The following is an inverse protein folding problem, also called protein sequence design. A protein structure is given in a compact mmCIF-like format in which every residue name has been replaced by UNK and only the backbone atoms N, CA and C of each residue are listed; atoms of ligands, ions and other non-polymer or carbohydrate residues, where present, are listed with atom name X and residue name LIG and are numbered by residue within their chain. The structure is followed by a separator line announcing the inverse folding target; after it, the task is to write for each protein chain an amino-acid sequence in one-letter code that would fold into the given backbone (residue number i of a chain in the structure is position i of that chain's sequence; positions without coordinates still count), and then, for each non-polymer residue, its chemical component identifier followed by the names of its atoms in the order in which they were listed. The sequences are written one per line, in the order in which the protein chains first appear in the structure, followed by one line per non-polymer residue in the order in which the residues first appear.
data_IF_527824073267
#
_entry.id   IF_527824073267
#
_cell.length_a   1.000
_cell.length_b   1.000
_cell.length_c   1.000
_cell.angle_alpha   90.00
_cell.angle_beta   90.00
_cell.angle_gamma   90.00
#
_symmetry.space_group_name_H-M   'P 1'
#
loop_
_entity.id
_entity.type
_entity.pdbx_description
1 polymer ?
#
# COMPACT_ATOMS: atom_id res chain seq x y z
N UNK A 1 17.05 -11.82 -11.50
CA UNK A 1 16.78 -10.39 -10.76
C UNK A 1 17.82 -10.19 -10.12
N UNK A 2 18.62 -9.39 -10.16
CA UNK A 2 19.76 -9.33 -8.89
C UNK A 2 19.18 -8.13 -7.48
N UNK A 3 19.44 -8.89 -6.60
CA UNK A 3 18.85 -8.47 -5.54
C UNK A 3 20.02 -7.20 -4.69
N UNK A 4 20.84 -6.81 -5.52
CA UNK A 4 22.06 -5.72 -5.03
C UNK A 4 21.65 -4.34 -4.12
N UNK A 5 20.67 -3.71 -4.83
CA UNK A 5 20.16 -2.60 -4.15
C UNK A 5 18.86 -2.62 -3.11
N UNK A 6 19.37 -2.11 -2.50
CA UNK A 6 18.05 -2.11 -1.24
C UNK A 6 16.94 -0.98 -1.41
N UNK A 7 16.39 -0.51 -1.76
CA UNK A 7 15.61 0.66 -1.52
C UNK A 7 14.71 1.05 -0.31
N UNK A 8 14.01 -0.15 0.24
CA UNK A 8 13.41 -0.04 1.56
C UNK A 8 13.62 -1.27 1.95
N UNK A 9 13.64 -1.01 4.00
CA UNK A 9 13.64 -2.42 4.60
C UNK A 9 12.83 -2.31 5.82
N UNK A 10 12.01 -3.11 5.90
CA UNK A 10 10.85 -3.63 6.89
C UNK A 10 11.07 -4.73 7.37
N UNK A 11 10.45 -4.67 9.12
CA UNK A 11 10.25 -5.66 9.81
C UNK A 11 10.13 -7.29 8.96
N UNK A 12 9.23 -7.65 7.64
CA UNK A 12 8.85 -8.72 7.28
C UNK A 12 8.82 -8.73 6.02
N UNK A 13 9.72 -7.77 5.20
CA UNK A 13 9.73 -7.29 3.65
C UNK A 13 11.19 -6.82 3.51
N UNK A 14 11.59 -6.86 2.24
CA UNK A 14 12.65 -5.87 1.91
C UNK A 14 12.31 -5.72 0.22
N UNK A 15 12.15 -4.52 -0.04
CA UNK A 15 12.38 -3.72 -1.06
C UNK A 15 13.78 -3.51 -2.24
N UNK A 16 14.08 -4.49 -3.01
CA UNK A 16 15.10 -4.06 -3.89
C UNK A 16 14.45 -3.18 -5.46
N UNK A 17 16.08 -2.82 -5.93
CA UNK A 17 15.64 -2.52 -7.46
C UNK A 17 16.55 -3.28 -7.72
N UNK A 18 16.16 -3.59 -9.63
CA UNK A 18 16.67 -4.10 -10.36
C UNK A 18 16.57 -3.34 -11.68
N UNK A 19 17.75 -2.56 -12.04
CA UNK A 19 16.92 -1.97 -13.41
C UNK A 19 15.38 -0.84 -13.33
N UNK A 20 15.04 -1.04 -13.76
CA UNK A 20 13.55 -0.47 -13.97
C UNK A 20 12.33 -1.79 -13.34
N UNK A 21 12.71 -2.17 -13.00
CA UNK A 21 11.81 -2.85 -11.77
C UNK A 21 12.52 -3.39 -10.31
N UNK A 22 10.80 -3.67 -9.16
CA UNK A 22 11.19 -2.88 -7.81
C UNK A 22 10.49 -4.52 -7.51
N UNK A 23 11.68 -5.18 -6.66
CA UNK A 23 11.25 -6.36 -5.92
C UNK A 23 11.03 -6.41 -4.81
N UNK A 24 9.43 -6.54 -4.07
CA UNK A 24 9.35 -7.13 -2.96
C UNK A 24 9.39 -7.84 -2.11
N UNK A 25 10.39 -8.45 -1.96
CA UNK A 25 10.61 -9.61 -0.93
C UNK A 25 9.71 -9.71 0.17
N UNK A 26 9.50 -11.02 0.76
CA UNK A 26 8.58 -11.12 2.11
C UNK A 26 9.36 -12.01 2.77
N UNK A 27 9.24 -11.96 3.99
CA UNK A 27 10.24 -12.97 4.69
C UNK A 27 8.60 -14.36 4.99
N UNK A 28 9.77 -15.54 5.06
CA UNK A 28 9.01 -16.35 5.41
C UNK A 28 7.72 -16.87 5.99
N UNK A 29 7.89 -15.79 7.59
CA UNK A 29 6.61 -16.21 8.05
C UNK A 29 5.54 -15.25 7.39
N UNK A 30 5.18 -14.55 6.29
CA UNK A 30 4.51 -13.89 6.06
C UNK A 30 3.33 -14.26 5.25
N UNK A 31 2.19 -14.45 5.78
CA UNK A 31 0.96 -15.42 4.89
C UNK A 31 1.52 -15.26 3.24
N UNK A 32 1.26 -16.28 2.75
CA UNK A 32 0.61 -16.36 1.06
C UNK A 32 -0.37 -15.53 0.62
N UNK A 33 -1.31 -16.08 1.60
CA UNK A 33 -2.93 -14.98 1.30
C UNK A 33 -2.68 -13.96 1.20
N UNK A 34 -1.70 -13.08 2.36
CA UNK A 34 -1.72 -11.83 2.60
C UNK A 34 -0.76 -11.36 1.22
N UNK A 35 0.20 -11.78 1.06
CA UNK A 35 1.27 -11.59 -0.37
C UNK A 35 0.22 -11.48 -1.60
N UNK A 36 -0.78 -12.35 -2.57
CA UNK A 36 -1.55 -12.66 -2.83
C UNK A 36 -2.49 -11.62 -3.07
N UNK A 37 -3.36 -11.35 -2.12
CA UNK A 37 -4.07 -9.98 -1.40
C UNK A 37 -3.98 -9.06 -1.65
N UNK A 38 -2.48 -8.36 -1.51
CA UNK A 38 -1.60 -7.34 -1.72
C UNK A 38 -1.58 -7.34 -3.04
N UNK A 39 -1.33 -8.73 -3.91
CA UNK A 39 -0.85 -8.20 -5.47
C UNK A 39 -2.13 -7.68 -6.16
N UNK A 40 -2.70 -8.80 -5.79
CA UNK A 40 -4.46 -8.51 -6.38
C UNK A 40 -4.92 -7.41 -6.49
N UNK A 41 -4.81 -6.68 -4.83
CA UNK A 41 -5.33 -5.13 -4.56
C UNK A 41 -4.76 -3.72 -5.47
N UNK A 42 -3.36 -3.86 -5.77
CA UNK A 42 -2.46 -3.46 -6.58
C UNK A 42 -3.01 -3.48 -8.32
N UNK A 43 -3.50 -5.35 -8.40
CA UNK A 43 -3.63 -5.24 -10.09
C UNK A 43 -5.26 -4.49 -10.40
N UNK A 44 -5.62 -4.28 -9.44
CA UNK A 44 -7.23 -3.91 -9.26
C UNK A 44 -7.02 -1.93 -9.04
N UNK A 45 -6.32 -1.82 -8.45
CA UNK A 45 -5.98 -0.08 -8.85
C UNK A 45 -5.21 -0.01 -10.04
N UNK A 46 -4.52 -1.08 -10.50
CA UNK A 46 -3.44 -0.60 -12.01
C UNK A 46 -4.73 -0.06 -12.87
N UNK A 47 -5.88 -1.12 -12.96
CA UNK A 47 -7.21 -0.73 -14.05
C UNK A 47 -7.59 0.43 -13.82
N UNK A 48 -7.64 1.33 -12.88
CA UNK A 48 -7.93 2.91 -12.08
C UNK A 48 -7.45 3.79 -13.65
N UNK A 49 -6.29 3.31 -14.03
CA UNK A 49 -5.56 4.39 -14.63
C UNK A 49 -4.50 5.22 -13.87
N UNK A 50 -4.41 5.30 -12.38
CA UNK A 50 -3.21 6.21 -11.87
C UNK A 50 -2.38 5.57 -11.92
N UNK A 51 -1.15 6.51 -12.05
CA UNK A 51 0.11 6.43 -11.71
C UNK A 51 0.77 5.73 -11.08
N UNK A 52 1.02 4.53 -11.09
CA UNK A 52 1.24 3.67 -9.83
C UNK A 52 2.18 2.16 -10.84
N UNK A 53 3.11 1.69 -9.32
CA UNK A 53 3.85 0.78 -10.07
C UNK A 53 2.93 -0.22 -10.51
N UNK A 54 3.22 -0.51 -11.69
CA UNK A 54 2.71 -1.92 -12.17
C UNK A 54 3.16 -3.48 -12.29
N UNK A 55 2.43 -4.27 -11.47
CA UNK A 55 2.47 -5.84 -11.29
C UNK A 55 3.44 -6.52 -12.66
N UNK A 56 4.33 -6.83 -12.41
CA UNK A 56 5.16 -7.91 -14.03
C UNK A 56 4.56 -9.00 -13.54
N UNK A 57 4.92 -9.40 -12.02
CA UNK A 57 4.76 -10.93 -11.52
C UNK A 57 5.08 -11.17 -10.07
N UNK A 58 4.36 -12.55 -10.05
CA UNK A 58 4.48 -12.60 -8.54
C UNK A 58 4.57 -14.05 -8.33
N UNK A 59 6.16 -13.97 -7.72
CA UNK A 59 7.18 -15.44 -8.03
C UNK A 59 7.93 -15.45 -6.77
N UNK A 60 9.09 -16.70 -6.61
CA UNK A 60 9.57 -17.09 -5.34
C UNK A 60 11.36 -16.70 -5.85
N UNK A 61 11.79 -15.98 -5.22
CA UNK A 61 13.21 -15.55 -4.91
C UNK A 61 13.97 -16.55 -4.17
N UNK A 62 14.53 -16.99 -3.94
CA UNK A 62 15.22 -17.74 -3.06
C UNK A 62 14.67 -18.70 -2.36
N UNK A 63 13.21 -18.91 -2.53
CA UNK A 63 12.25 -20.25 -1.53
C UNK A 63 11.34 -19.19 -0.74
N UNK A 64 11.85 -17.58 -0.86
CA UNK A 64 10.63 -16.50 -0.42
C UNK A 64 10.18 -15.73 -1.52
N UNK A 65 8.57 -15.77 -1.51
CA UNK A 65 7.84 -14.66 -1.96
C UNK A 65 7.96 -13.81 -2.36
N UNK A 66 8.02 -13.43 -3.50
CA UNK A 66 8.18 -11.62 -4.20
C UNK A 66 7.21 -10.87 -4.92
N UNK A 67 6.70 -10.10 -5.10
CA UNK A 67 5.78 -9.32 -5.84
C UNK A 67 7.12 -8.00 -6.70
N UNK A 68 6.95 -8.53 -8.29
CA UNK A 68 7.96 -7.87 -8.87
C UNK A 68 6.96 -6.72 -9.85
N UNK A 69 7.55 -5.43 -9.79
CA UNK A 69 6.36 -4.74 -10.38
C UNK A 69 7.73 -3.71 -10.86
N UNK A 70 7.12 -2.77 -12.12
CA UNK A 70 7.98 -1.36 -12.34
C UNK A 70 8.23 -0.44 -11.55
N UNK A 71 9.67 -0.13 -11.33
CA UNK A 71 10.03 0.54 -10.78
C UNK A 71 10.12 2.52 -11.20
N UNK A 72 9.45 3.14 -10.47
CA UNK A 72 9.13 4.44 -10.82
C UNK A 72 9.96 4.82 -10.27
N UNK A 73 10.95 5.97 -11.08
CA UNK A 73 11.96 6.73 -10.30
C UNK A 73 11.48 8.44 -10.53
N UNK A 74 11.94 8.56 -9.18
CA UNK A 74 11.41 10.15 -8.81
C UNK A 74 11.60 10.41 -6.95
N UNK A 75 11.64 11.50 -6.87
CA UNK A 75 11.77 11.59 -5.02
C UNK A 75 10.60 11.81 -4.77
N UNK A 76 10.58 11.56 -2.98
CA UNK A 76 9.29 11.59 -2.67
C UNK A 76 9.09 13.35 -2.18
N UNK A 77 8.14 13.35 -2.18
CA UNK A 77 7.49 14.96 -1.57
C UNK A 77 7.77 15.42 -0.62
N UNK A 78 8.36 14.44 0.40
CA UNK A 78 9.30 14.98 1.93
C UNK A 78 10.82 15.45 1.61
N UNK A 79 10.88 14.74 0.51
CA UNK A 79 12.66 15.28 0.01
C UNK A 79 12.43 16.81 -0.60
N UNK A 80 11.38 16.51 -1.36
CA UNK A 80 11.66 17.47 -2.75
C UNK A 80 10.75 19.14 -1.31
N UNK A 81 10.26 18.90 -0.72
CA UNK A 81 10.03 20.06 0.37
C UNK A 81 11.65 20.28 1.23
N UNK A 82 12.20 19.29 1.55
CA UNK A 82 13.03 19.84 2.85
C UNK A 82 14.66 20.28 1.88
N UNK A 83 14.51 20.13 0.32
CA UNK A 83 15.39 20.40 -0.35
C UNK A 83 14.81 21.83 -1.65
N UNK A 84 13.79 22.10 -1.60
CA UNK A 84 13.40 23.25 -1.51
C UNK A 84 12.13 23.91 -0.81
N UNK A 85 12.48 24.04 0.57
CA UNK A 85 11.71 24.64 1.39
C UNK A 85 10.58 26.05 0.89
N UNK A 86 11.39 27.13 -0.05
CA UNK A 86 10.68 28.17 -0.83
C UNK A 86 9.68 27.63 -1.25
N UNK A 87 9.53 26.27 -1.63
CA UNK A 87 8.13 25.63 -2.35
C UNK A 87 7.17 24.67 -2.07
N UNK A 88 7.35 25.08 -0.80
CA UNK A 88 6.53 23.95 0.59
C UNK A 88 4.82 24.30 0.29
N UNK A 89 4.35 25.44 -0.04
CA UNK A 89 2.68 25.56 -0.33
C UNK A 89 2.41 24.89 -1.88
N UNK A 90 3.21 24.86 -2.81
CA UNK A 90 3.41 24.54 -4.02
C UNK A 90 3.15 22.93 -4.25
N UNK A 91 3.89 21.80 -3.02
CA UNK A 91 3.69 20.84 -3.04
C UNK A 91 3.03 20.14 -2.22
N UNK A 92 2.73 21.12 -1.54
CA UNK A 92 1.10 20.57 -0.32
C UNK A 92 0.14 20.70 -1.29
N UNK A 93 0.18 21.95 -2.41
CA UNK A 93 -0.96 21.49 -3.43
C UNK A 93 -1.08 20.41 -3.97
N UNK A 94 0.29 20.23 -4.15
CA UNK A 94 0.13 18.88 -5.20
C UNK A 94 -0.35 17.16 -4.78
N UNK A 95 -0.12 17.16 -3.32
CA UNK A 95 0.30 16.36 -2.26
C UNK A 95 -1.40 16.50 -1.94
N UNK A 96 -2.03 17.35 -1.85
CA UNK A 96 -3.84 17.20 -1.76
C UNK A 96 -4.18 17.04 -3.04
N UNK A 97 -3.80 17.64 -4.50
CA UNK A 97 -4.39 17.22 -5.65
C UNK A 97 -4.62 15.72 -5.99
N UNK A 98 -3.10 14.97 -5.41
CA UNK A 98 -3.25 13.81 -5.62
C UNK A 98 -4.19 12.55 -4.85
N UNK A 99 -3.76 13.07 -3.62
CA UNK A 99 -5.23 12.60 -2.67
C UNK A 99 -6.95 13.17 -3.29
N UNK A 100 -6.92 13.91 -3.94
CA UNK A 100 -8.21 14.17 -4.29
C UNK A 100 -8.50 12.98 -5.54
N UNK A 101 -7.40 12.91 -6.24
CA UNK A 101 -7.13 12.07 -7.80
C UNK A 101 -7.59 10.64 -6.89
N UNK A 102 -6.83 10.08 -6.40
CA UNK A 102 -7.11 8.66 -5.39
C UNK A 102 -8.30 8.54 -5.12
N UNK A 103 -9.08 9.45 -4.49
CA UNK A 103 -10.07 9.30 -3.86
C UNK A 103 -11.22 9.82 -4.69
N UNK A 104 -11.11 10.26 -6.13
CA UNK A 104 -12.07 10.12 -6.80
C UNK A 104 -12.14 8.94 -7.71
N UNK A 105 -11.03 8.45 -7.96
CA UNK A 105 -11.17 6.50 -8.26
C UNK A 105 -12.27 5.75 -8.07
N UNK A 106 -13.02 5.02 -9.04
CA UNK A 106 -14.01 3.83 -8.76
C UNK A 106 -13.09 2.52 -8.87
N UNK A 107 -13.25 1.62 -7.94
CA UNK A 107 -12.21 0.43 -7.87
C UNK A 107 -13.43 -0.40 -6.67
N UNK A 108 -14.58 -0.56 -7.12
CA UNK A 108 -15.50 -1.92 -6.61
C UNK A 108 -15.18 -3.20 -5.98
N UNK A 109 -14.29 -3.52 -7.07
CA UNK A 109 -13.16 -4.99 -6.20
C UNK A 109 -12.53 -4.99 -5.37
N UNK A 110 -11.94 -3.53 -5.03
CA UNK A 110 -11.03 -3.52 -3.86
C UNK A 110 -11.71 -3.86 -2.52
N UNK A 111 -10.63 -4.15 -1.58
CA UNK A 111 -11.09 -5.36 -0.20
C UNK A 111 -11.78 -3.81 0.43
N UNK A 112 -12.96 -3.98 0.75
CA UNK A 112 -13.76 -3.03 1.71
C UNK A 112 -13.27 -2.66 3.08
N UNK A 113 -12.50 -1.49 3.42
CA UNK A 113 -11.69 -1.38 4.69
C UNK A 113 -12.53 -1.97 5.70
N UNK A 114 -13.95 -2.11 6.33
CA UNK A 114 -14.09 -2.22 6.72
C UNK A 114 -14.58 -4.17 7.60
N UNK A 115 -14.25 -4.94 6.26
CA UNK A 115 -14.56 -6.41 6.80
C UNK A 115 -12.90 -6.50 6.90
N UNK A 116 -11.78 -6.04 6.21
CA UNK A 116 -10.20 -5.96 6.29
C UNK A 116 -10.22 -5.17 8.13
N UNK A 117 -10.94 -4.18 8.67
CA UNK A 117 -11.04 -4.31 10.03
C UNK A 117 -11.53 -5.27 10.87
N UNK A 118 -13.10 -5.95 10.56
CA UNK A 118 -13.03 -6.67 11.34
C UNK A 118 -12.77 -7.71 11.34
N UNK A 119 -12.06 -8.64 10.41
CA UNK A 119 -10.74 -9.52 10.57
C UNK A 119 -10.29 -9.47 11.42
N UNK A 120 -8.99 -7.63 11.91
CA UNK A 120 -8.48 -7.59 12.30
C UNK A 120 -8.61 -7.38 13.96
N UNK A 121 -10.10 -7.41 14.10
CA UNK A 121 -10.44 -7.53 15.80
C UNK A 121 -10.93 -8.31 16.12
N UNK A 122 -11.53 -9.90 15.08
CA UNK A 122 -11.39 -10.80 15.22
C UNK A 122 -10.59 -11.78 15.63
N UNK A 123 -9.32 -11.21 15.49
CA UNK A 123 -7.68 -11.74 15.36
C UNK A 123 -6.93 -11.19 17.05
N UNK A 124 -7.65 -10.71 17.49
CA UNK A 124 -7.12 -9.84 18.75
C UNK A 124 -6.94 -10.50 20.03
N UNK A 125 -6.42 -10.41 20.40
CA UNK A 125 -6.56 -10.96 21.83
C UNK A 125 -7.45 -10.56 23.17
N UNK A 126 -7.87 -9.04 22.66
CA UNK A 126 -8.92 -9.01 23.50
C UNK A 126 -10.12 -9.62 23.89
N UNK A 127 -10.67 -9.19 25.13
CA UNK A 127 -12.15 -9.99 25.41
C UNK A 127 -13.32 -9.86 25.04
N UNK A 128 -14.01 -10.19 24.68
CA UNK A 128 -15.41 -10.63 23.96
C UNK A 128 -16.31 -9.36 23.55
N UNK A 129 -16.21 -9.19 25.08
CA UNK A 129 -17.20 -6.94 25.19
C UNK A 129 -16.36 -6.18 24.63
N UNK A 130 -14.94 -6.16 24.49
CA UNK A 130 -14.28 -5.45 23.99
C UNK A 130 -14.57 -5.46 22.28
N UNK A 131 -13.75 -6.67 21.57
CA UNK A 131 -14.37 -6.73 20.75
C UNK A 131 -15.95 -6.54 19.82
N UNK A 132 -16.83 -6.84 20.52
CA UNK A 132 -18.16 -6.65 20.76
C UNK A 132 -18.27 -5.17 19.73
N UNK A 133 -17.45 -4.05 21.33
CA UNK A 133 -18.08 -3.22 21.42
C UNK A 133 -17.08 -2.14 20.32
N UNK A 134 -15.98 -2.73 19.72
CA UNK A 134 -15.01 -2.35 18.37
C UNK A 134 -15.87 -2.81 17.01
N UNK A 135 -16.47 -3.73 17.18
CA UNK A 135 -17.22 -4.41 16.19
C UNK A 135 -18.62 -3.25 15.66
N UNK A 136 -19.25 -3.14 16.84
CA UNK A 136 -20.45 -1.77 16.92
C UNK A 136 -20.51 -0.65 16.41
N UNK A 137 -18.78 -0.22 17.43
CA UNK A 137 -18.15 1.26 16.82
C UNK A 137 -18.25 1.17 15.45
N UNK A 138 -17.69 0.26 14.26
CA UNK A 138 -16.71 -0.09 13.22
C UNK A 138 -18.05 0.02 12.26
N UNK A 139 -19.42 -0.61 12.94
CA UNK A 139 -20.58 -1.25 11.81
C UNK A 139 -21.53 0.42 12.08
N UNK A 140 -21.08 1.05 13.17
CA UNK A 140 -22.05 2.35 12.90
C UNK A 140 -21.25 3.46 12.09
N UNK A 141 -20.58 3.12 11.67
CA UNK A 141 -19.29 4.35 10.72
C UNK A 141 -19.98 4.48 8.97
N UNK A 142 -19.84 5.51 8.87
CA UNK A 142 -20.72 5.40 7.73
C UNK A 142 -20.09 4.54 6.52
N UNK A 143 -21.03 4.09 5.88
CA UNK A 143 -19.92 3.50 4.17
C UNK A 143 -20.06 4.73 3.35
N UNK A 144 -17.66 4.00 2.82
CA UNK A 144 -17.45 4.67 1.75
C UNK A 144 -17.26 4.23 0.70
N UNK A 145 -17.44 4.43 -0.46
CA UNK A 145 -16.55 3.61 -2.09
C UNK A 145 -15.65 3.93 -2.58
N UNK A 146 -15.31 5.25 -1.75
CA UNK A 146 -13.66 6.12 -1.79
C UNK A 146 -12.43 5.18 -2.27
N UNK A 147 -11.83 5.04 -2.92
CA UNK A 147 -10.58 4.46 -2.95
C UNK A 147 -9.54 5.22 -2.12
N UNK A 148 -9.14 4.15 -1.37
CA UNK A 148 -8.13 4.87 -0.11
C UNK A 148 -6.96 4.56 -0.40
N UNK A 149 -5.82 4.97 -0.06
CA UNK A 149 -4.46 4.57 -0.34
C UNK A 149 -4.07 3.84 1.48
N UNK A 150 -4.48 4.36 2.63
CA UNK A 150 -4.22 3.93 3.65
C UNK A 150 -2.82 3.67 4.34
N UNK A 151 -1.95 4.89 3.48
CA UNK A 151 -1.00 5.22 4.24
C UNK A 151 -0.31 6.10 3.88
N UNK A 152 -1.25 7.32 3.13
CA UNK A 152 -0.39 8.20 2.23
C UNK A 152 -0.04 9.61 3.03
N UNK A 153 1.01 10.04 2.95
CA UNK A 153 2.08 10.75 3.57
C UNK A 153 2.90 11.31 2.49
N UNK A 154 3.77 12.26 2.89
CA UNK A 154 4.62 12.99 1.61
C UNK A 154 6.07 12.22 1.63
N UNK A 155 6.23 10.76 2.19
CA UNK A 155 7.35 9.91 2.27
C UNK A 155 7.35 8.95 1.44
N UNK A 156 6.20 9.00 0.89
CA UNK A 156 5.85 7.58 0.45
C UNK A 156 5.59 8.22 -1.24
#
# INVERSE_FOLDING_TARGET
MKLDTVLAKRENKVVYKDGALAAKVFDECYPKSDILNEALNQARVEETGLNIPKIEEVTKIDGKWAIISTFIEGKTLAELMAEHPEKEDEYLNLFVDIQVKILSQKAPLLNKLKDKMKRKISETDLDATTRYELETRLNGMPNHTKVCHGDFNPSN
#
